data_IF_107804836426
#
_entry.id   IF_107804836426
#
_cell.length_a   1.000
_cell.length_b   1.000
_cell.length_c   1.000
_cell.angle_alpha   90.00
_cell.angle_beta   90.00
_cell.angle_gamma   90.00
#
_symmetry.space_group_name_H-M   'P 1'
#
loop_
_entity.id
_entity.type
_entity.pdbx_description
1 polymer ?
#
# COMPACT_ATOMS: atom_id res chain seq x y z
N UNK A 1 -22.77 -69.21 4.04
CA UNK A 1 -23.78 -68.52 3.33
C UNK A 1 -24.08 -66.91 4.37
N UNK A 2 -23.67 -66.14 3.43
CA UNK A 2 -24.90 -64.64 3.39
C UNK A 2 -24.85 -63.99 4.48
N UNK A 3 -24.61 -62.50 3.89
CA UNK A 3 -24.87 -61.72 3.32
C UNK A 3 -23.96 -60.18 3.48
N UNK A 4 -23.32 -59.74 1.97
CA UNK A 4 -23.04 -58.42 2.54
C UNK A 4 -24.36 -57.22 2.90
N UNK A 5 -23.94 -56.32 3.54
CA UNK A 5 -24.51 -55.26 3.53
C UNK A 5 -23.21 -53.80 3.17
N UNK A 6 -23.29 -53.68 1.90
CA UNK A 6 -22.91 -52.57 1.37
C UNK A 6 -23.81 -51.45 1.64
N UNK A 7 -23.36 -50.33 2.28
CA UNK A 7 -24.04 -48.99 2.48
C UNK A 7 -23.08 -48.12 1.34
N UNK A 8 -23.44 -47.84 0.45
CA UNK A 8 -22.94 -46.75 -0.77
C UNK A 8 -23.38 -45.66 -0.18
N UNK A 9 -21.92 -44.44 0.16
CA UNK A 9 -22.59 -43.13 0.31
C UNK A 9 -22.13 -42.55 -0.75
N UNK A 10 -22.77 -41.47 -1.00
CA UNK A 10 -23.37 -40.67 -2.39
C UNK A 10 -21.58 -40.11 -2.65
N UNK A 11 -21.67 -40.07 -4.02
CA UNK A 11 -20.57 -39.71 -4.81
C UNK A 11 -20.62 -38.14 -5.31
N UNK A 12 -21.19 -37.06 -4.38
CA UNK A 12 -21.77 -35.78 -4.67
C UNK A 12 -19.93 -34.92 -4.56
N UNK A 13 -19.45 -34.78 -3.59
CA UNK A 13 -18.50 -34.00 -2.82
C UNK A 13 -17.30 -34.03 -3.30
N UNK A 14 -17.36 -35.31 -4.51
CA UNK A 14 -15.50 -35.28 -4.97
C UNK A 14 -16.01 -34.26 -6.65
N UNK A 15 -17.25 -34.29 -6.80
CA UNK A 15 -17.90 -33.75 -8.29
C UNK A 15 -17.67 -31.90 -8.40
N UNK A 16 -17.56 -31.14 -6.87
CA UNK A 16 -17.67 -30.48 -6.88
C UNK A 16 -16.55 -29.53 -6.94
N UNK A 17 -15.31 -30.39 -6.29
CA UNK A 17 -14.05 -30.22 -6.20
C UNK A 17 -13.68 -29.90 -7.40
N UNK A 18 -13.83 -31.16 -8.48
CA UNK A 18 -12.74 -31.70 -9.35
C UNK A 18 -13.63 -30.73 -10.47
N UNK A 19 -14.88 -29.98 -10.04
CA UNK A 19 -16.01 -28.81 -11.42
C UNK A 19 -15.35 -28.04 -10.83
N UNK A 20 -14.92 -27.34 -10.11
CA UNK A 20 -14.10 -26.32 -9.50
C UNK A 20 -12.63 -25.78 -10.03
N UNK A 21 -12.14 -27.03 -10.22
CA UNK A 21 -10.55 -26.96 -10.83
C UNK A 21 -10.55 -26.92 -12.15
N UNK A 22 -12.01 -27.82 -12.71
CA UNK A 22 -11.96 -27.67 -14.50
C UNK A 22 -12.84 -26.37 -14.58
N UNK A 23 -13.54 -25.49 -14.08
CA UNK A 23 -13.61 -24.41 -14.19
C UNK A 23 -13.02 -23.46 -14.12
N UNK A 24 -11.06 -23.68 -13.65
CA UNK A 24 -10.46 -22.54 -13.11
C UNK A 24 -9.71 -22.97 -14.20
N UNK A 25 -9.37 -24.40 -15.09
CA UNK A 25 -8.38 -24.27 -16.08
C UNK A 25 -9.26 -23.56 -17.33
N UNK A 26 -10.13 -24.04 -17.14
CA UNK A 26 -11.25 -23.19 -18.17
C UNK A 26 -11.04 -21.91 -18.46
N UNK A 27 -11.28 -21.17 -17.35
CA UNK A 27 -11.27 -20.17 -17.01
C UNK A 27 -9.62 -19.26 -17.19
N UNK A 28 -8.72 -19.97 -17.01
CA UNK A 28 -7.23 -20.30 -17.79
C UNK A 28 -6.92 -20.23 -19.47
N UNK A 29 -7.24 -20.75 -19.87
CA UNK A 29 -7.29 -21.01 -21.39
C UNK A 29 -8.20 -19.93 -21.57
N UNK A 30 -9.40 -19.28 -21.46
CA UNK A 30 -10.10 -17.95 -21.93
C UNK A 30 -9.35 -16.71 -21.70
N UNK A 31 -8.52 -16.25 -20.68
CA UNK A 31 -7.79 -15.33 -20.28
C UNK A 31 -6.41 -15.24 -21.11
N UNK A 32 -5.93 -16.55 -21.48
CA UNK A 32 -4.55 -16.46 -22.37
C UNK A 32 -5.08 -16.19 -23.52
N UNK A 33 -5.96 -16.73 -23.76
CA UNK A 33 -7.17 -16.32 -25.40
C UNK A 33 -6.75 -14.90 -25.98
N UNK A 34 -8.01 -14.42 -24.90
CA UNK A 34 -8.06 -12.84 -24.81
C UNK A 34 -6.98 -11.72 -24.73
N UNK A 35 -5.70 -12.40 -23.69
CA UNK A 35 -4.40 -11.34 -23.91
C UNK A 35 -3.68 -11.84 -25.66
N UNK A 36 -3.87 -12.57 -26.42
CA UNK A 36 -3.55 -13.19 -26.98
C UNK A 36 -3.77 -12.76 -28.28
N UNK A 37 -5.04 -11.86 -27.74
CA UNK A 37 -5.90 -11.40 -29.06
C UNK A 37 -5.98 -9.74 -28.73
N UNK A 38 -6.09 -9.18 -27.75
CA UNK A 38 -5.40 -7.96 -27.67
C UNK A 38 -4.32 -7.70 -28.21
N UNK A 39 -2.80 -8.58 -28.32
CA UNK A 39 -2.10 -8.29 -28.91
C UNK A 39 -1.84 -8.10 -30.17
N UNK A 40 -2.59 -8.73 -30.81
CA UNK A 40 -3.12 -8.28 -32.01
C UNK A 40 -3.35 -7.49 -32.55
N UNK A 41 -4.43 -7.43 -31.71
CA UNK A 41 -5.36 -5.59 -31.88
C UNK A 41 -4.60 -4.63 -31.95
N UNK A 42 -3.40 -4.77 -31.04
CA UNK A 42 -2.78 -3.63 -30.77
C UNK A 42 -1.62 -3.17 -31.55
N UNK A 43 -0.92 -4.43 -32.09
CA UNK A 43 -0.30 -4.48 -33.39
C UNK A 43 -0.95 -3.89 -34.66
N UNK A 44 -1.95 -3.95 -34.93
CA UNK A 44 -2.85 -3.58 -35.98
C UNK A 44 -3.31 -2.60 -36.17
N UNK A 45 -3.27 -1.87 -34.79
CA UNK A 45 -3.45 -0.33 -34.67
C UNK A 45 -2.23 0.42 -35.03
N UNK A 46 -1.30 0.25 -34.69
CA UNK A 46 0.20 0.90 -34.46
C UNK A 46 0.45 1.07 -36.22
N UNK A 47 -0.43 0.22 -37.32
CA UNK A 47 0.16 0.31 -38.22
C UNK A 47 -0.76 1.19 -39.28
N UNK A 48 -1.55 2.04 -38.85
CA UNK A 48 -2.45 3.21 -39.45
C UNK A 48 -2.26 4.37 -39.06
N UNK A 49 -1.27 4.83 -38.22
CA UNK A 49 -1.12 6.12 -38.02
C UNK A 49 -0.38 6.89 -38.33
N UNK A 50 0.10 6.82 -39.61
CA UNK A 50 1.25 7.44 -40.85
C UNK A 50 0.75 7.83 -41.59
N UNK A 51 -0.39 8.46 -41.96
CA UNK A 51 -1.15 9.47 -42.48
C UNK A 51 -2.18 10.28 -42.04
N UNK A 52 -1.66 11.32 -41.42
CA UNK A 52 -2.64 12.88 -40.88
C UNK A 52 -1.64 13.35 -39.80
N UNK A 53 -0.67 13.75 -40.58
CA UNK A 53 0.47 15.31 -39.95
C UNK A 53 0.98 16.43 -40.56
N UNK A 54 0.13 16.44 -41.42
CA UNK A 54 0.16 17.51 -42.81
C UNK A 54 -0.91 18.51 -42.60
N UNK A 55 -1.82 18.48 -41.59
CA UNK A 55 -2.86 19.97 -41.75
C UNK A 55 -3.27 20.76 -40.76
N UNK A 56 -2.20 21.14 -40.21
CA UNK A 56 -2.26 21.72 -38.49
C UNK A 56 -1.30 22.61 -38.35
N UNK A 57 -0.69 23.19 -40.06
CA UNK A 57 0.23 24.91 -39.76
C UNK A 57 -0.28 25.78 -40.66
N UNK A 58 -1.50 26.75 -39.76
CA UNK A 58 -1.84 27.56 -40.26
C UNK A 58 -2.20 28.39 -38.91
N UNK A 59 -2.21 29.10 -37.99
CA UNK A 59 -3.20 30.60 -37.94
C UNK A 59 -2.69 31.13 -36.20
N UNK A 60 -1.55 32.12 -36.86
CA UNK A 60 -1.65 33.57 -35.84
C UNK A 60 -0.91 33.45 -34.45
N UNK A 61 0.21 33.77 -34.05
CA UNK A 61 0.87 34.76 -34.43
C UNK A 61 0.61 36.07 -33.82
N UNK A 62 -0.03 36.70 -32.99
CA UNK A 62 0.25 38.71 -33.15
C UNK A 62 -0.53 38.50 -31.50
N UNK A 63 -0.23 39.12 -30.27
CA UNK A 63 0.44 40.05 -30.01
C UNK A 63 1.65 40.52 -28.65
N UNK A 64 2.63 40.51 -28.87
CA UNK A 64 3.57 41.29 -27.64
C UNK A 64 3.71 42.63 -27.97
N UNK A 65 3.20 43.80 -26.76
CA UNK A 65 3.65 45.36 -26.84
C UNK A 65 2.67 46.41 -26.85
N UNK A 66 2.58 46.95 -25.61
CA UNK A 66 1.86 48.50 -25.86
C UNK A 66 1.58 48.76 -24.47
N UNK A 67 2.11 49.87 -23.88
CA UNK A 67 1.99 50.80 -22.45
C UNK A 67 0.65 51.56 -22.61
N UNK A 68 0.08 51.93 -21.49
CA UNK A 68 -0.51 53.59 -21.32
C UNK A 68 -1.90 53.66 -20.25
N UNK A 69 -1.84 53.87 -19.07
CA UNK A 69 -3.00 54.99 -18.86
C UNK A 69 -4.44 54.26 -19.14
N UNK A 70 -5.08 54.36 -17.46
CA UNK A 70 -5.84 55.24 -16.74
C UNK A 70 -7.52 55.17 -17.60
N UNK A 71 -8.75 55.07 -16.77
CA UNK A 71 -10.10 54.91 -17.01
C UNK A 71 -11.00 54.49 -16.16
N UNK A 72 -11.50 54.96 -15.76
CA UNK A 72 -12.87 54.71 -14.33
C UNK A 72 -13.52 53.39 -15.40
N UNK A 73 -14.64 52.75 -14.36
CA UNK A 73 -16.05 52.62 -15.14
C UNK A 73 -16.23 51.13 -13.98
N UNK A 74 -17.18 51.47 -12.96
CA UNK A 74 -18.02 50.52 -12.50
C UNK A 74 -18.76 49.48 -12.94
N UNK A 75 -18.79 48.19 -11.97
CA UNK A 75 -20.20 47.97 -11.02
C UNK A 75 -20.00 46.92 -10.42
N UNK A 76 -20.76 46.94 -9.28
CA UNK A 76 -21.71 46.07 -8.78
C UNK A 76 -20.99 44.16 -7.88
N UNK A 77 -21.16 44.91 -6.46
CA UNK A 77 -22.19 44.42 -5.69
C UNK A 77 -21.87 42.84 -5.07
N UNK A 78 -21.99 41.86 -4.07
CA UNK A 78 -22.51 42.43 -2.74
C UNK A 78 -21.71 41.57 -1.74
N UNK A 79 -21.65 42.06 -0.50
CA UNK A 79 -21.78 41.25 0.51
C UNK A 79 -22.31 42.32 2.35
N UNK A 80 -23.01 42.46 2.58
CA UNK A 80 -24.20 42.89 3.37
C UNK A 80 -23.20 42.71 4.81
N UNK A 81 -23.12 43.60 5.70
CA UNK A 81 -23.62 44.01 6.69
C UNK A 81 -23.25 42.83 7.99
N UNK A 82 -22.73 43.07 9.08
CA UNK A 82 -23.60 43.88 10.50
C UNK A 82 -22.47 44.12 11.47
N UNK A 83 -22.14 46.17 11.63
CA UNK A 83 -22.18 46.51 12.75
C UNK A 83 -21.45 46.01 13.47
N UNK A 84 -20.28 46.95 14.51
CA UNK A 84 -20.35 48.24 14.68
C UNK A 84 -21.23 48.25 15.91
N UNK A 85 -20.04 48.93 17.10
CA UNK A 85 -20.04 49.93 17.68
C UNK A 85 -19.67 49.87 19.31
N UNK A 86 -18.58 50.61 20.07
CA UNK A 86 -18.19 52.22 19.96
C UNK A 86 -18.03 52.05 21.21
N UNK A 87 -16.80 52.77 21.77
CA UNK A 87 -16.71 52.96 23.19
C UNK A 87 -16.14 54.62 23.25
N UNK A 88 -17.35 55.28 24.73
CA UNK A 88 -16.80 56.67 24.56
C UNK A 88 -16.19 56.66 26.24
N UNK A 89 -15.61 57.86 26.44
CA UNK A 89 -15.49 58.23 27.68
C UNK A 89 -16.57 58.57 28.73
N UNK A 90 -16.59 58.73 30.30
CA UNK A 90 -15.08 59.78 30.48
C UNK A 90 -15.31 59.85 32.21
N UNK A 91 -14.13 59.99 32.78
CA UNK A 91 -14.28 60.34 34.22
C UNK A 91 -15.27 60.45 35.71
N UNK A 92 -14.62 60.02 36.60
CA UNK A 92 -14.11 60.95 37.44
C UNK A 92 -13.93 60.40 38.80
N UNK A 93 -12.96 60.64 39.98
CA UNK A 93 -12.51 61.23 41.05
C UNK A 93 -11.81 60.56 41.83
N UNK A 94 -10.74 60.42 42.22
CA UNK A 94 -9.38 60.01 43.19
C UNK A 94 -9.87 60.25 44.53
N UNK A 95 -8.85 59.57 45.23
CA UNK A 95 -8.45 60.24 46.70
C UNK A 95 -7.10 59.38 47.04
N UNK A 96 -5.92 60.23 47.49
CA UNK A 96 -4.58 60.26 47.60
C UNK A 96 -4.73 59.05 48.97
N UNK A 97 -3.61 57.88 48.80
CA UNK A 97 -2.54 58.22 50.17
C UNK A 97 -0.95 57.96 49.08
N UNK A 98 -0.33 58.15 50.40
CA UNK A 98 0.96 58.43 50.01
C UNK A 98 2.39 57.68 49.71
N UNK A 99 3.17 58.04 49.00
CA UNK A 99 4.50 56.94 48.69
C UNK A 99 5.01 56.42 50.49
N UNK A 100 5.69 55.02 50.14
CA UNK A 100 6.86 54.94 50.65
C UNK A 100 7.75 54.11 49.41
N UNK A 101 8.89 54.99 48.96
CA UNK A 101 9.97 54.63 48.75
C UNK A 101 10.96 53.27 49.16
N UNK A 102 10.93 52.06 48.38
CA UNK A 102 11.86 51.18 49.05
C UNK A 102 12.86 50.61 47.48
N UNK A 103 14.29 50.72 47.74
CA UNK A 103 15.13 50.68 46.56
C UNK A 103 15.48 49.38 46.85
N UNK A 104 15.19 48.54 45.44
CA UNK A 104 16.08 47.82 45.12
C UNK A 104 16.97 47.15 43.93
N UNK A 105 17.84 46.92 44.29
CA UNK A 105 19.50 47.51 43.35
C UNK A 105 19.43 46.90 41.80
N UNK A 106 20.56 47.49 40.98
CA UNK A 106 20.37 47.45 39.40
C UNK A 106 20.93 45.85 39.11
N UNK A 107 19.37 45.06 38.56
CA UNK A 107 20.16 43.91 38.10
C UNK A 107 20.85 43.78 36.75
N UNK A 108 22.25 44.00 36.72
CA UNK A 108 22.51 43.78 35.57
C UNK A 108 22.28 42.33 34.64
N UNK A 109 21.54 42.96 33.39
CA UNK A 109 21.05 42.05 32.62
C UNK A 109 22.36 41.47 31.47
N UNK A 110 22.83 40.35 31.54
CA UNK A 110 23.73 39.69 31.15
C UNK A 110 23.15 39.62 29.47
N UNK A 111 23.50 40.17 28.70
CA UNK A 111 23.32 39.66 27.21
C UNK A 111 23.22 38.57 27.28
N UNK A 112 22.30 37.99 26.49
CA UNK A 112 22.59 36.48 26.04
C UNK A 112 22.90 36.58 24.37
N UNK A 113 24.25 35.38 24.00
CA UNK A 113 24.73 35.61 22.84
C UNK A 113 23.72 35.03 22.26
N UNK A 114 24.01 35.90 20.69
CA UNK A 114 22.81 36.02 19.46
C UNK A 114 22.59 34.33 19.07
N UNK A 115 21.63 34.27 19.17
CA UNK A 115 21.52 32.00 18.69
C UNK A 115 22.27 32.34 16.92
N UNK A 116 22.96 31.72 16.98
CA UNK A 116 22.92 31.35 15.49
C UNK A 116 22.23 31.15 14.78
N UNK A 117 22.36 31.26 13.31
CA UNK A 117 21.75 31.29 12.12
C UNK A 117 20.56 30.01 12.10
N UNK A 118 19.14 30.04 12.33
CA UNK A 118 18.05 29.23 12.37
C UNK A 118 18.80 28.10 10.86
N UNK A 119 18.63 27.11 11.27
CA UNK A 119 18.43 25.79 10.60
C UNK A 119 17.57 25.42 9.57
N UNK A 120 18.00 25.63 8.25
CA UNK A 120 16.87 25.81 7.19
C UNK A 120 15.72 24.96 7.61
N UNK A 121 14.13 24.97 7.87
CA UNK A 121 13.41 24.36 7.72
C UNK A 121 13.21 22.76 6.46
N UNK A 122 13.08 21.54 7.25
CA UNK A 122 13.17 20.65 6.27
C UNK A 122 12.21 20.42 5.17
N UNK A 123 12.23 19.91 4.20
CA UNK A 123 11.28 19.77 3.04
C UNK A 123 10.42 18.40 3.50
N UNK A 124 9.17 18.52 3.12
CA UNK A 124 8.15 17.15 3.95
C UNK A 124 9.24 15.64 3.68
N UNK A 125 9.57 15.92 2.66
CA UNK A 125 10.38 14.70 2.39
C UNK A 125 11.42 14.15 3.46
N UNK A 126 12.32 15.67 3.53
CA UNK A 126 13.67 15.10 4.89
C UNK A 126 12.83 14.84 6.40
N UNK A 127 11.68 15.81 6.63
CA UNK A 127 10.88 15.44 7.88
C UNK A 127 10.50 13.60 7.83
N UNK A 128 9.85 13.12 6.70
CA UNK A 128 9.44 11.76 6.78
C UNK A 128 10.37 11.05 6.80
N UNK A 129 11.43 11.01 5.92
CA UNK A 129 13.00 10.28 6.32
C UNK A 129 13.22 10.60 7.61
N UNK A 130 13.39 11.57 8.08
CA UNK A 130 14.03 12.07 9.14
C UNK A 130 13.40 10.91 10.84
N UNK A 131 11.93 11.34 10.13
CA UNK A 131 11.33 10.49 10.98
C UNK A 131 11.42 8.81 11.31
N UNK A 132 11.42 8.16 9.69
CA UNK A 132 11.67 6.83 9.89
C UNK A 132 12.72 6.35 10.63
N UNK A 133 13.88 7.12 10.97
CA UNK A 133 15.37 6.99 11.18
C UNK A 133 15.72 7.57 12.71
N UNK A 134 14.66 8.51 13.21
CA UNK A 134 14.20 8.86 14.48
C UNK A 134 13.46 8.19 15.44
N UNK A 135 11.78 8.76 15.59
CA UNK A 135 10.74 8.82 15.83
C UNK A 135 10.48 7.26 15.72
N UNK A 136 10.42 6.49 14.46
CA UNK A 136 9.66 5.19 14.43
C UNK A 136 10.81 4.27 13.95
N UNK A 137 12.34 4.71 14.27
CA UNK A 137 13.04 3.89 14.27
C UNK A 137 12.92 2.34 14.72
N UNK A 138 12.63 2.11 15.56
CA UNK A 138 12.40 0.75 16.59
C UNK A 138 10.88 -0.31 16.01
N UNK A 139 10.09 0.81 15.51
CA UNK A 139 8.66 0.69 15.12
C UNK A 139 8.90 -0.17 13.37
N UNK A 140 9.52 0.84 12.78
CA UNK A 140 9.56 0.73 11.10
C UNK A 140 11.24 0.14 11.03
N UNK A 141 12.12 1.02 10.92
CA UNK A 141 12.99 1.03 10.69
C UNK A 141 13.46 -0.39 10.87
N UNK A 142 13.92 -0.37 12.36
CA UNK A 142 14.97 -1.78 12.61
C UNK A 142 13.81 -3.01 11.75
N UNK A 143 12.50 -3.38 11.71
CA UNK A 143 11.76 -4.16 11.59
C UNK A 143 11.76 -4.31 10.05
N UNK A 144 11.92 -3.14 9.21
CA UNK A 144 12.05 -3.44 8.03
C UNK A 144 13.52 -3.93 7.65
N UNK A 145 14.15 -3.55 8.07
CA UNK A 145 15.44 -4.18 7.69
C UNK A 145 15.80 -5.39 8.13
N UNK A 146 15.30 -5.93 9.40
CA UNK A 146 15.20 -7.16 10.14
C UNK A 146 14.63 -8.13 9.24
N UNK A 147 13.51 -8.36 8.23
CA UNK A 147 12.78 -8.43 7.40
C UNK A 147 13.59 -8.77 6.30
N UNK A 148 14.10 -7.91 5.54
CA UNK A 148 15.42 -7.75 4.55
C UNK A 148 16.47 -9.01 5.08
N UNK A 149 16.77 -8.94 6.15
CA UNK A 149 18.09 -10.13 6.54
C UNK A 149 17.47 -11.29 6.61
N UNK A 150 16.90 -11.40 7.51
CA UNK A 150 16.11 -12.74 8.02
C UNK A 150 15.13 -13.38 6.91
N UNK A 151 15.17 -13.21 5.67
CA UNK A 151 14.59 -13.84 4.68
C UNK A 151 15.38 -13.55 3.29
N UNK A 152 16.53 -12.58 3.41
CA UNK A 152 17.46 -12.13 2.03
C UNK A 152 16.47 -12.11 0.79
N UNK A 153 15.80 -10.95 1.45
CA UNK A 153 15.10 -10.35 0.68
C UNK A 153 15.34 -9.55 -0.47
N UNK A 154 16.68 -8.98 -0.39
CA UNK A 154 17.36 -8.09 -1.45
C UNK A 154 18.67 -8.44 -1.47
N UNK A 155 19.27 -8.94 -2.68
CA UNK A 155 21.01 -9.31 -2.34
C UNK A 155 21.65 -8.20 -3.26
N UNK A 156 22.78 -8.26 -3.23
CA UNK A 156 23.58 -7.28 -4.23
C UNK A 156 23.38 -7.51 -5.74
N UNK A 157 23.43 -6.43 -6.12
CA UNK A 157 22.98 -6.17 -7.99
C UNK A 157 21.76 -6.64 -8.23
N UNK A 158 20.39 -7.15 -7.01
CA UNK A 158 19.20 -7.08 -7.25
C UNK A 158 18.37 -5.53 -8.10
N UNK A 159 17.72 -5.62 -8.48
CA UNK A 159 16.80 -5.05 -9.23
C UNK A 159 15.64 -5.04 -8.82
N UNK A 160 15.26 -4.16 -8.17
CA UNK A 160 13.67 -4.21 -7.62
C UNK A 160 12.77 -3.23 -7.55
N UNK A 161 11.35 -3.62 -8.19
CA UNK A 161 10.31 -3.38 -8.76
C UNK A 161 9.29 -2.92 -7.13
N UNK A 162 9.50 -1.80 -6.90
CA UNK A 162 8.22 -1.38 -5.52
C UNK A 162 6.95 -0.92 -6.08
N UNK A 163 6.23 -1.77 -5.96
CA UNK A 163 4.90 -1.46 -6.35
C UNK A 163 4.50 -0.21 -4.97
N UNK A 164 3.68 0.75 -6.11
CA UNK A 164 3.11 2.17 -5.43
C UNK A 164 1.68 2.20 -5.70
N UNK A 165 0.71 1.79 -4.81
CA UNK A 165 -0.74 1.42 -5.25
C UNK A 165 -1.45 3.17 -4.98
N UNK A 166 -0.75 4.29 -4.23
CA UNK A 166 -1.39 5.84 -3.63
C UNK A 166 -1.29 5.12 -1.99
N UNK A 167 -1.31 4.05 -1.74
CA UNK A 167 -1.72 3.89 -0.45
C UNK A 167 -0.50 3.91 0.77
N UNK A 168 -0.93 4.26 2.15
CA UNK A 168 -0.41 4.36 3.23
C UNK A 168 1.09 3.31 3.30
N UNK A 169 0.28 2.10 3.13
CA UNK A 169 1.50 0.83 2.94
C UNK A 169 2.85 1.30 1.93
N UNK A 170 2.25 1.25 0.34
CA UNK A 170 2.99 1.10 -0.46
C UNK A 170 4.04 2.27 -0.33
N UNK A 171 3.64 3.51 -0.17
CA UNK A 171 4.13 4.66 -0.02
C UNK A 171 5.02 4.56 1.21
N UNK A 172 4.61 4.18 2.55
CA UNK A 172 6.15 4.14 3.38
C UNK A 172 7.10 2.73 3.15
N UNK A 173 6.59 2.07 2.01
CA UNK A 173 7.61 0.67 1.77
C UNK A 173 8.60 1.62 0.94
N UNK A 174 8.30 2.54 -0.08
CA UNK A 174 8.79 3.14 -1.41
C UNK A 174 9.73 4.43 -0.20
N UNK A 175 9.83 4.60 0.33
CA UNK A 175 10.71 5.30 1.44
C UNK A 175 11.16 4.69 2.35
N UNK A 176 11.21 3.50 2.65
CA UNK A 176 11.59 2.43 3.73
C UNK A 176 13.09 2.30 2.64
N UNK A 177 12.72 1.98 1.52
CA UNK A 177 13.65 1.02 0.12
C UNK A 177 14.85 2.64 0.08
N UNK A 178 14.36 3.56 -0.15
CA UNK A 178 15.38 4.48 -0.44
C UNK A 178 16.18 5.01 1.15
N UNK A 179 15.55 5.01 2.20
CA UNK A 179 16.52 4.75 3.70
C UNK A 179 17.68 3.55 3.03
N UNK A 180 17.07 2.33 2.96
CA UNK A 180 18.03 1.11 3.02
C UNK A 180 19.24 1.56 1.79
N UNK A 181 19.05 1.98 0.70
CA UNK A 181 20.07 2.48 -0.37
C UNK A 181 20.88 3.55 0.41
N UNK A 182 20.06 4.28 1.31
CA UNK A 182 21.56 5.81 2.08
C UNK A 182 22.46 4.79 3.03
N UNK A 183 21.73 3.74 3.41
CA UNK A 183 21.99 3.28 4.70
C UNK A 183 22.66 1.94 4.17
N UNK A 184 22.64 1.64 3.52
CA UNK A 184 23.18 -0.25 3.30
C UNK A 184 24.53 -0.22 2.96
N UNK A 185 25.08 -1.50 2.81
CA UNK A 185 26.43 -1.82 2.94
C UNK A 185 26.56 -2.32 1.30
N UNK A 186 25.44 -2.30 0.53
CA UNK A 186 25.73 -2.56 -0.68
C UNK A 186 24.35 -2.40 -1.50
N UNK A 187 24.82 -2.00 -2.97
CA UNK A 187 23.84 -1.75 -4.15
C UNK A 187 22.95 -2.71 -4.51
N UNK A 188 21.81 -1.78 -5.05
CA UNK A 188 20.29 -2.36 -5.48
C UNK A 188 19.72 -1.31 -6.19
N UNK A 189 19.67 -1.71 -7.46
CA UNK A 189 18.64 -0.66 -7.89
C UNK A 189 17.11 -0.81 -7.74
N UNK A 190 16.08 0.59 -7.87
CA UNK A 190 14.97 0.52 -7.58
C UNK A 190 14.33 1.19 -8.89
N UNK A 191 13.15 0.14 -9.12
CA UNK A 191 12.03 0.92 -10.10
C UNK A 191 10.39 0.71 -9.29
N UNK A 192 10.39 2.44 -9.06
CA UNK A 192 8.97 2.52 -8.71
C UNK A 192 7.67 2.67 -9.64
N UNK A 193 6.94 1.42 -9.44
CA UNK A 193 5.98 0.97 -10.51
C UNK A 193 4.34 1.16 -9.71
N UNK A 194 3.67 1.93 -10.67
CA UNK A 194 2.81 2.24 -10.17
C UNK A 194 1.18 1.60 -11.48
N UNK A 195 0.74 1.15 -11.15
CA UNK A 195 -0.53 0.56 -12.38
C UNK A 195 -1.76 1.41 -11.98
N UNK A 196 -1.91 2.10 -12.99
CA UNK A 196 -3.45 2.62 -13.04
C UNK A 196 -4.34 1.92 -13.70
N UNK A 197 -5.22 1.39 -13.39
CA UNK A 197 -6.32 0.27 -13.48
C UNK A 197 -7.76 1.38 -13.90
N UNK A 198 -7.67 2.11 -14.32
CA UNK A 198 -8.64 3.03 -14.29
C UNK A 198 -9.06 3.92 -13.17
N UNK A 199 -8.18 4.92 -12.50
CA UNK A 199 -8.52 5.72 -11.33
C UNK A 199 -9.13 7.11 -11.91
N UNK A 200 -10.05 7.28 -11.11
CA UNK A 200 -10.64 8.76 -11.17
C UNK A 200 -9.43 9.85 -11.06
N UNK A 201 -9.31 10.90 -11.92
CA UNK A 201 -8.72 11.86 -11.80
C UNK A 201 -7.99 12.83 -10.57
N UNK A 202 -8.97 12.32 -9.35
CA UNK A 202 -8.70 12.59 -7.97
C UNK A 202 -7.63 11.59 -7.60
N UNK A 203 -8.11 10.62 -7.59
CA UNK A 203 -7.38 9.61 -7.12
C UNK A 203 -6.02 9.66 -7.83
N UNK A 204 -5.88 9.83 -9.18
CA UNK A 204 -4.43 10.38 -9.86
C UNK A 204 -3.81 11.16 -9.40
N UNK A 205 -4.64 12.39 -9.08
CA UNK A 205 -4.14 13.56 -8.48
C UNK A 205 -3.40 13.18 -7.12
N UNK A 206 -3.99 12.89 -6.51
CA UNK A 206 -3.24 12.39 -4.52
C UNK A 206 -2.31 11.42 -4.98
N UNK A 207 -2.38 10.20 -5.69
CA UNK A 207 -1.39 9.35 -5.87
C UNK A 207 0.22 10.68 -6.21
N UNK A 208 -0.05 11.46 -7.47
CA UNK A 208 1.19 11.87 -7.99
C UNK A 208 1.49 12.81 -7.26
N UNK A 209 0.83 14.22 -6.45
CA UNK A 209 0.80 14.44 -5.67
C UNK A 209 1.46 14.57 -4.23
N UNK A 210 1.58 13.14 -3.44
CA UNK A 210 1.75 12.47 -2.88
C UNK A 210 3.62 11.57 -3.33
N UNK A 211 3.69 11.49 -4.42
CA UNK A 211 4.97 10.76 -5.11
C UNK A 211 5.94 12.17 -5.06
N UNK A 212 5.20 13.30 -5.50
CA UNK A 212 6.19 14.48 -5.58
C UNK A 212 6.43 15.01 -4.43
N UNK A 213 5.95 15.42 -3.51
CA UNK A 213 5.54 15.91 -2.02
C UNK A 213 6.81 14.93 -1.54
N UNK A 214 6.86 13.28 -1.71
CA UNK A 214 7.66 12.50 -0.50
C UNK A 214 8.76 12.02 -1.83
N UNK A 215 9.25 12.78 -2.56
CA UNK A 215 10.30 12.64 -4.22
C UNK A 215 10.71 11.21 -4.61
N UNK A 216 9.57 10.58 -4.48
CA UNK A 216 9.40 9.20 -5.08
C UNK A 216 9.47 9.50 -6.94
N UNK A 217 10.58 8.90 -7.58
CA UNK A 217 9.96 8.78 -9.06
C UNK A 217 9.23 7.77 -10.02
N UNK A 218 7.94 7.84 -10.04
CA UNK A 218 7.07 6.99 -9.68
C UNK A 218 6.54 6.53 -11.44
N UNK A 219 6.66 5.15 -12.04
CA UNK A 219 6.31 4.97 -13.11
C UNK A 219 4.95 4.56 -13.23
N UNK A 220 4.16 5.45 -13.47
CA UNK A 220 2.00 5.08 -13.70
C UNK A 220 2.50 4.09 -15.03
N UNK A 221 1.67 3.37 -15.26
CA UNK A 221 1.49 2.53 -16.29
C UNK A 221 0.07 2.22 -16.51
N UNK A 222 -0.64 2.53 -17.38
CA UNK A 222 -1.97 2.51 -17.59
C UNK A 222 -2.50 0.86 -17.85
N UNK A 223 -4.12 0.74 -17.30
CA UNK A 223 -4.57 -0.86 -17.87
C UNK A 223 -6.08 -0.51 -17.43
N UNK A 224 -6.38 -1.36 -18.68
CA UNK A 224 -8.06 -1.69 -18.57
C UNK A 224 -8.41 -2.53 -17.11
N UNK A 225 -8.16 -2.93 -16.32
CA UNK A 225 -8.05 -3.93 -15.32
C UNK A 225 -9.72 -3.63 -14.80
N UNK A 226 -9.90 -2.51 -14.04
CA UNK A 226 -11.19 -2.52 -13.25
C UNK A 226 -12.47 -2.58 -14.43
N UNK A 227 -12.43 -2.50 -16.10
CA UNK A 227 -13.41 -2.46 -16.97
C UNK A 227 -13.40 -3.89 -16.59
N UNK A 228 -12.21 -4.63 -17.08
CA UNK A 228 -12.58 -5.71 -17.25
C UNK A 228 -12.70 -6.88 -16.12
N UNK A 229 -12.58 -6.66 -15.63
CA UNK A 229 -12.76 -7.44 -14.30
C UNK A 229 -14.10 -7.31 -13.86
N UNK A 230 -14.83 -6.11 -14.09
CA UNK A 230 -16.54 -5.99 -13.90
C UNK A 230 -17.00 -6.93 -14.96
N UNK A 231 -16.90 -6.80 -16.19
CA UNK A 231 -17.14 -7.35 -16.91
C UNK A 231 -17.27 -9.13 -17.07
N UNK A 232 -15.94 -9.70 -16.50
CA UNK A 232 -15.81 -10.87 -16.68
C UNK A 232 -16.56 -11.62 -14.83
N UNK A 233 -16.69 -11.10 -14.45
CA UNK A 233 -16.65 -11.57 -13.04
C UNK A 233 -17.72 -10.66 -11.95
N UNK A 234 -18.61 -10.61 -12.92
CA UNK A 234 -19.41 -9.17 -11.72
C UNK A 234 -20.05 -9.81 -10.25
N UNK A 235 -20.31 -10.83 -9.95
CA UNK A 235 -20.24 -11.71 -8.68
C UNK A 235 -19.24 -11.53 -7.88
N UNK A 236 -17.76 -11.79 -8.30
CA UNK A 236 -16.30 -11.65 -7.24
C UNK A 236 -15.37 -10.71 -8.11
N UNK A 237 -15.88 -9.15 -8.42
CA UNK A 237 -14.89 -8.51 -9.30
C UNK A 237 -13.70 -8.36 -8.83
N UNK A 238 -13.19 -8.45 -7.02
CA UNK A 238 -12.31 -8.15 -6.69
C UNK A 238 -11.65 -8.88 -6.48
N UNK A 239 -11.84 -10.50 -6.61
CA UNK A 239 -10.96 -11.27 -6.59
C UNK A 239 -9.77 -11.45 -8.18
N UNK A 240 -11.14 -11.11 -9.46
CA UNK A 240 -10.14 -10.81 -10.40
C UNK A 240 -9.65 -9.69 -10.62
N UNK A 241 -9.80 -8.94 -9.36
CA UNK A 241 -8.70 -7.54 -10.22
C UNK A 241 -7.56 -7.92 -9.03
N UNK A 242 -7.67 -8.68 -8.55
CA UNK A 242 -6.42 -8.41 -7.91
C UNK A 242 -5.45 -9.86 -8.47
N UNK A 243 -6.14 -10.49 -8.95
CA UNK A 243 -5.42 -12.16 -9.73
C UNK A 243 -4.71 -10.71 -10.85
N UNK A 244 -5.33 -10.14 -11.69
CA UNK A 244 -5.00 -9.12 -12.83
C UNK A 244 -4.00 -8.24 -13.02
N UNK A 245 -3.90 -7.31 -11.62
CA UNK A 245 -3.41 -6.49 -11.04
C UNK A 245 -1.69 -6.83 -10.67
N UNK A 246 -1.89 -8.37 -10.00
CA UNK A 246 -0.86 -8.99 -9.91
C UNK A 246 0.26 -9.32 -11.16
N UNK A 247 -0.88 -9.84 -11.87
CA UNK A 247 0.00 -10.08 -13.81
C UNK A 247 0.78 -9.35 -14.15
N UNK A 248 0.09 -8.17 -14.07
CA UNK A 248 0.10 -7.18 -14.80
C UNK A 248 1.58 -6.07 -14.26
N UNK A 249 1.60 -6.19 -12.77
CA UNK A 249 2.75 -5.69 -12.16
C UNK A 249 3.82 -7.03 -12.56
N UNK A 250 3.80 -7.93 -12.41
CA UNK A 250 4.94 -9.36 -12.69
C UNK A 250 5.61 -9.09 -14.65
N UNK A 251 4.19 -8.61 -15.27
CA UNK A 251 4.87 -8.09 -16.41
C UNK A 251 5.64 -6.91 -16.89
N UNK A 252 5.34 -5.80 -15.88
CA UNK A 252 5.54 -4.79 -15.74
C UNK A 252 7.15 -4.75 -15.64
N UNK A 253 7.60 -5.29 -13.99
CA UNK A 253 8.77 -5.60 -13.76
C UNK A 253 9.62 -6.37 -14.66
N UNK A 254 9.42 -7.31 -14.95
CA UNK A 254 10.28 -8.15 -16.11
C UNK A 254 11.00 -6.91 -17.15
N UNK A 255 9.82 -5.99 -17.78
CA UNK A 255 10.10 -5.25 -19.11
C UNK A 255 11.21 -4.11 -18.11
N UNK A 256 10.82 -3.95 -17.32
CA UNK A 256 11.85 -2.76 -16.56
C UNK A 256 13.18 -3.72 -15.93
N UNK A 257 13.18 -4.55 -16.13
CA UNK A 257 14.69 -5.49 -15.84
C UNK A 257 14.56 -6.23 -14.43
N UNK A 258 13.61 -6.23 -14.05
CA UNK A 258 13.34 -6.38 -12.20
C UNK A 258 13.63 -7.67 -12.24
N UNK A 259 14.65 -8.24 -10.67
CA UNK A 259 14.33 -9.49 -10.62
C UNK A 259 13.36 -9.43 -9.12
N UNK A 260 13.24 -8.63 -8.41
CA UNK A 260 12.21 -8.79 -7.40
C UNK A 260 10.89 -7.41 -7.52
N UNK A 261 10.02 -8.21 -7.27
CA UNK A 261 8.86 -7.04 -7.09
C UNK A 261 8.32 -6.93 -5.34
N UNK A 262 8.62 -5.55 -4.96
CA UNK A 262 8.03 -5.55 -4.04
C UNK A 262 6.56 -4.99 -3.38
N UNK A 263 6.26 -6.10 -2.43
CA UNK A 263 4.39 -5.43 -2.12
C UNK A 263 4.56 -4.94 -0.41
N UNK A 264 3.72 -4.26 -0.25
CA UNK A 264 3.50 -3.13 1.45
C UNK A 264 2.68 -3.87 1.79
N UNK A 265 2.92 -5.40 1.77
CA UNK A 265 1.70 -6.26 3.27
C UNK A 265 2.70 -6.20 4.45
N UNK A 266 2.00 -6.03 5.33
CA UNK A 266 2.30 -5.88 6.36
C UNK A 266 2.06 -6.86 7.82
N UNK A 267 1.94 -7.14 8.77
CA UNK A 267 2.26 -7.95 10.27
C UNK A 267 0.74 -8.21 9.91
N UNK A 268 -0.20 -7.53 10.31
CA UNK A 268 -1.66 -7.36 10.21
C UNK A 268 -2.11 -7.77 8.71
N UNK A 269 -1.37 -8.06 7.70
CA UNK A 269 -2.03 -9.02 6.55
C UNK A 269 -1.55 -10.39 6.49
N UNK A 270 -0.73 -10.60 7.27
CA UNK A 270 0.27 -12.30 7.48
C UNK A 270 -1.24 -12.63 8.82
N UNK A 271 -1.25 -12.18 9.60
CA UNK A 271 -2.06 -12.67 10.73
C UNK A 271 -3.43 -13.05 10.51
N UNK A 272 -3.61 -11.89 9.60
CA UNK A 272 -5.34 -11.56 9.04
C UNK A 272 -5.37 -13.10 7.95
N UNK A 273 -4.50 -13.41 6.98
CA UNK A 273 -4.55 -14.19 5.90
C UNK A 273 -4.30 -15.86 6.57
N UNK A 274 -3.42 -15.60 7.47
CA UNK A 274 -3.38 -17.24 8.40
C UNK A 274 -4.72 -17.46 8.77
N UNK A 275 -5.38 -16.35 9.28
CA UNK A 275 -6.65 -16.71 10.18
C UNK A 275 -7.88 -17.18 9.22
N UNK A 276 -7.93 -15.93 7.88
CA UNK A 276 -8.43 -16.54 6.66
C UNK A 276 -8.36 -18.29 6.24
N UNK A 277 -7.23 -17.97 6.31
CA UNK A 277 -7.08 -19.72 5.51
C UNK A 277 -7.18 -20.83 6.33
N UNK A 278 -7.34 -20.42 7.65
CA UNK A 278 -7.76 -21.57 8.73
C UNK A 278 -9.49 -21.66 9.13
N UNK A 279 -10.21 -20.40 8.99
CA UNK A 279 -11.60 -20.00 9.19
C UNK A 279 -12.10 -20.93 8.19
N UNK A 280 -11.67 -20.40 6.83
CA UNK A 280 -12.48 -20.29 5.62
C UNK A 280 -12.22 -21.27 4.72
N UNK A 281 -11.13 -21.71 4.88
CA UNK A 281 -10.75 -22.47 3.56
C UNK A 281 -10.12 -23.90 4.44
N UNK A 282 -10.15 -24.07 5.32
CA UNK A 282 -10.05 -25.63 5.87
C UNK A 282 -8.12 -25.54 6.33
N UNK A 283 -7.11 -24.88 6.00
CA UNK A 283 -6.05 -24.93 5.75
C UNK A 283 -5.31 -24.52 6.55
N UNK A 284 -4.03 -24.58 6.83
CA UNK A 284 -3.00 -24.12 7.29
C UNK A 284 -2.03 -23.09 6.32
N UNK A 285 -1.92 -22.24 6.19
CA UNK A 285 -1.00 -21.42 4.85
C UNK A 285 -1.01 -19.86 5.67
N UNK A 286 0.56 -19.51 5.56
CA UNK A 286 0.67 -18.29 5.73
C UNK A 286 0.72 -17.51 4.69
N UNK A 287 1.26 -16.09 4.59
CA UNK A 287 1.18 -15.38 4.03
C UNK A 287 3.25 -15.07 3.77
N UNK A 288 3.48 -16.18 3.01
CA UNK A 288 5.06 -15.89 2.99
C UNK A 288 6.09 -14.54 2.55
N UNK A 289 7.02 -14.35 3.01
CA UNK A 289 7.49 -13.34 2.51
C UNK A 289 8.18 -13.22 1.60
N UNK A 290 8.61 -14.39 0.67
CA UNK A 290 9.14 -14.36 -1.00
C UNK A 290 8.63 -15.35 -1.15
N UNK A 291 8.10 -15.50 -2.70
CA UNK A 291 7.45 -16.16 -3.64
C UNK A 291 8.06 -16.27 -4.91
N UNK A 292 8.41 -17.61 -5.65
CA UNK A 292 9.18 -17.46 -6.89
C UNK A 292 8.09 -17.27 -7.89
N UNK A 293 8.00 -16.18 -8.88
CA UNK A 293 6.91 -16.29 -10.12
C UNK A 293 6.49 -18.08 -10.60
N UNK A 294 5.53 -18.40 -10.87
CA UNK A 294 5.54 -19.73 -11.30
C UNK A 294 5.71 -18.84 -13.49
N UNK A 295 4.79 -18.11 -13.18
CA UNK A 295 4.88 -17.37 -14.78
C UNK A 295 5.66 -16.57 -15.48
N UNK A 296 6.44 -16.33 -14.84
CA UNK A 296 7.90 -15.36 -15.07
C UNK A 296 8.97 -15.72 -14.40
N UNK A 297 9.83 -16.62 -15.07
CA UNK A 297 11.20 -17.16 -14.67
C UNK A 297 12.05 -15.99 -13.94
N UNK A 298 12.46 -16.05 -12.74
CA UNK A 298 13.82 -15.24 -12.32
C UNK A 298 13.24 -13.86 -11.71
N UNK A 299 12.09 -13.75 -11.49
CA UNK A 299 11.06 -12.84 -10.96
C UNK A 299 10.71 -13.21 -9.39
N UNK A 300 11.03 -12.89 -8.33
CA UNK A 300 10.59 -13.39 -6.70
C UNK A 300 10.02 -11.87 -6.51
N UNK A 301 8.38 -12.35 -6.02
CA UNK A 301 7.64 -11.45 -5.07
C UNK A 301 8.29 -11.58 -3.59
N UNK A 302 8.75 -9.95 -3.12
CA UNK A 302 9.16 -10.30 -1.71
C UNK A 302 7.99 -9.21 -1.05
N UNK A 303 8.05 -9.31 0.60
CA UNK A 303 7.52 -8.47 1.16
C UNK A 303 8.16 -7.97 2.70
N UNK A 304 8.53 -6.94 2.29
CA UNK A 304 9.58 -6.78 3.33
C UNK A 304 9.09 -6.02 4.17
N UNK A 305 7.36 -5.92 4.67
CA UNK A 305 6.94 -5.01 5.46
C UNK A 305 6.17 -6.35 6.91
N UNK A 306 6.76 -7.68 6.91
CA UNK A 306 6.14 -8.23 7.51
C UNK A 306 6.12 -8.44 9.08
N UNK A 307 7.17 -7.61 9.43
CA UNK A 307 6.93 -7.78 10.59
C UNK A 307 6.28 -5.69 11.29
N UNK A 308 6.40 -5.06 10.15
CA UNK A 308 5.70 -3.60 10.66
C UNK A 308 4.24 -4.02 10.89
N UNK A 309 3.84 -3.48 11.89
CA UNK A 309 2.16 -3.13 12.52
C UNK A 309 1.66 -2.13 11.55
N UNK A 310 0.24 -2.46 11.17
CA UNK A 310 -0.65 -1.32 10.23
C UNK A 310 -0.32 0.11 11.55
N UNK A 311 -0.43 0.04 12.39
CA UNK A 311 -1.01 0.90 13.74
C UNK A 311 0.49 2.41 13.04
N UNK A 312 1.90 1.37 13.21
CA UNK A 312 2.41 2.20 13.15
C UNK A 312 2.94 2.80 11.53
N UNK A 313 2.13 2.21 10.63
CA UNK A 313 2.29 2.83 9.89
C UNK A 313 1.19 4.21 9.26
N UNK A 314 0.34 3.55 9.43
CA UNK A 314 -1.06 4.96 10.02
C UNK A 314 -0.36 6.29 10.94
N UNK A 315 -0.19 6.00 11.63
CA UNK A 315 1.04 6.69 12.69
C UNK A 315 1.71 7.52 12.20
N UNK A 316 2.76 7.44 11.63
CA UNK A 316 3.82 8.20 10.24
C UNK A 316 3.21 8.92 9.50
N UNK A 317 2.48 8.14 8.76
CA UNK A 317 1.34 9.54 7.78
C UNK A 317 0.77 10.33 8.18
N UNK A 318 0.27 10.34 9.41
CA UNK A 318 -0.79 11.28 10.16
C UNK A 318 0.25 12.22 11.07
N UNK A 319 1.77 11.74 11.12
CA UNK A 319 2.37 12.70 11.73
C UNK A 319 3.39 13.83 10.89
N UNK A 320 3.00 13.66 9.12
CA UNK A 320 3.60 13.86 8.38
C UNK A 320 2.68 14.61 7.76
N UNK A 321 1.16 14.23 8.03
CA UNK A 321 0.25 15.19 7.12
C UNK A 321 -0.10 14.55 5.79
N UNK A 322 0.04 13.29 5.48
CA UNK A 322 0.17 12.29 4.06
C UNK A 322 -1.10 12.20 3.34
N UNK A 323 -1.84 12.92 3.20
CA UNK A 323 -3.62 12.10 2.94
C UNK A 323 -3.44 10.37 1.60
N UNK A 324 -3.41 10.09 2.24
CA UNK A 324 -3.16 8.72 1.34
C UNK A 324 -4.48 8.49 0.40
N UNK A 325 -4.32 7.51 -0.86
CA UNK A 325 -5.27 7.11 -1.39
C UNK A 325 -6.39 5.89 -0.62
N UNK A 326 -7.57 5.64 -0.63
CA UNK A 326 -8.68 4.59 -0.61
C UNK A 326 -8.39 3.65 -1.90
N UNK A 327 -9.31 2.52 -1.52
CA UNK A 327 -8.96 1.82 -3.01
C UNK A 327 -10.27 2.40 -3.96
N UNK A 328 -9.71 2.79 -4.74
CA UNK A 328 -10.76 4.64 -5.79
C UNK A 328 -11.69 3.10 -6.73
N UNK A 329 -11.96 1.82 -6.26
CA UNK A 329 -12.51 0.97 -7.04
C UNK A 329 -14.06 1.33 -5.98
N UNK A 330 -15.45 1.36 -7.00
CA UNK A 330 -16.83 1.57 -6.75
C UNK A 330 -17.50 0.25 -5.57
N UNK A 331 -16.38 -1.34 -6.19
CA UNK A 331 -16.80 -2.16 -5.06
C UNK A 331 -16.06 -2.14 -3.86
N UNK A 332 -14.69 -1.80 -3.85
CA UNK A 332 -14.41 -1.59 -2.08
C UNK A 332 -14.79 -0.11 -1.44
N UNK A 333 -15.43 0.71 -2.44
CA UNK A 333 -15.99 1.42 -1.82
C UNK A 333 -17.77 1.34 -1.33
N UNK A 334 -18.23 0.03 -1.90
CA UNK A 334 -19.75 -0.81 -1.26
C UNK A 334 -18.85 -1.54 0.26
N UNK A 335 -20.02 -0.94 1.27
CA UNK A 335 -19.93 -1.36 2.45
C UNK A 335 -20.15 -3.07 2.68
N UNK A 336 -19.61 -3.59 1.57
CA UNK A 336 -19.94 -5.11 1.82
C UNK A 336 -18.81 -6.02 2.87
N UNK A 337 -19.74 -6.78 3.95
CA UNK A 337 -18.47 -7.27 4.75
C UNK A 337 -17.37 -7.94 4.05
N UNK A 338 -16.56 -7.42 3.65
CA UNK A 338 -15.16 -8.24 3.42
C UNK A 338 -14.82 -9.30 4.78
N UNK A 339 -14.69 -10.99 4.09
CA UNK A 339 -13.56 -11.91 5.19
C UNK A 339 -13.17 -10.80 6.30
N UNK A 340 -12.39 -10.61 5.20
CA UNK A 340 -11.17 -9.72 5.96
C UNK A 340 -11.01 -8.65 7.05
N UNK A 341 -12.41 -8.16 7.18
CA UNK A 341 -12.56 -6.85 7.65
C UNK A 341 -13.35 -7.60 9.09
N UNK A 342 -13.72 -8.97 9.01
CA UNK A 342 -14.08 -9.43 9.95
C UNK A 342 -13.63 -10.27 10.64
N UNK A 343 -12.73 -10.89 10.04
CA UNK A 343 -11.41 -11.55 10.79
C UNK A 343 -10.70 -10.39 11.54
N UNK A 344 -10.46 -9.04 11.00
CA UNK A 344 -9.77 -8.09 11.73
C UNK A 344 -10.49 -7.89 12.68
N UNK A 345 -11.55 -7.88 13.49
CA UNK A 345 -12.50 -7.06 14.07
C UNK A 345 -12.85 -8.67 15.04
N UNK A 346 -11.86 -9.32 14.80
CA UNK A 346 -12.14 -10.88 15.93
C UNK A 346 -10.53 -10.43 16.12
N UNK A 347 -9.36 -10.52 15.49
CA UNK A 347 -8.18 -10.06 16.03
C UNK A 347 -8.41 -8.94 17.39
N UNK A 348 -9.26 -8.64 16.98
CA UNK A 348 -9.63 -6.96 17.81
C UNK A 348 -10.36 -7.77 19.74
N UNK A 349 -11.00 -8.06 19.04
CA UNK A 349 -12.07 -8.95 19.93
C UNK A 349 -11.28 -9.99 21.04
N UNK A 350 -10.34 -10.82 20.28
CA UNK A 350 -9.53 -11.78 20.83
C UNK A 350 -8.60 -10.96 22.14
N UNK A 351 -7.68 -9.71 21.14
CA UNK A 351 -7.23 -8.97 22.32
C UNK A 351 -7.26 -8.36 23.06
N UNK A 352 -9.08 -7.87 23.07
CA UNK A 352 -9.54 -7.21 24.14
C UNK A 352 -10.03 -7.82 25.15
N UNK A 353 -10.83 -8.63 24.69
CA UNK A 353 -11.06 -9.77 25.73
C UNK A 353 -10.21 -10.53 26.30
N UNK A 354 -9.42 -11.40 25.88
CA UNK A 354 -8.98 -12.77 26.20
C UNK A 354 -7.72 -12.28 26.40
N UNK A 355 -6.85 -11.11 26.16
CA UNK A 355 -5.24 -10.92 26.04
C UNK A 355 -4.69 -11.47 25.21
N UNK A 356 -5.25 -12.06 23.59
CA UNK A 356 -4.29 -12.82 23.02
C UNK A 356 -3.49 -11.84 22.08
N UNK A 357 -2.19 -12.73 22.37
CA UNK A 357 -1.09 -11.44 21.77
C UNK A 357 -1.42 -11.86 20.25
N UNK A 358 -1.56 -11.13 19.21
CA UNK A 358 -1.68 -11.77 17.74
C UNK A 358 0.01 -11.51 17.12
N UNK A 359 1.10 -11.22 17.90
CA UNK A 359 2.63 -12.17 17.96
C UNK A 359 2.49 -13.68 17.85
N UNK A 360 1.74 -14.51 18.55
CA UNK A 360 1.49 -15.96 19.16
C UNK A 360 1.14 -16.18 17.60
N UNK A 361 0.15 -15.15 16.75
CA UNK A 361 -0.30 -16.06 15.58
C UNK A 361 0.49 -15.94 14.81
N UNK A 362 1.36 -14.98 14.66
CA UNK A 362 2.32 -14.66 13.59
C UNK A 362 3.36 -16.11 13.85
N UNK A 363 4.21 -16.27 15.11
CA UNK A 363 5.31 -17.09 15.44
C UNK A 363 4.45 -18.50 15.42
N UNK A 364 3.23 -18.63 15.13
CA UNK A 364 2.69 -19.80 14.60
C UNK A 364 3.35 -20.44 13.18
N UNK A 365 3.41 -19.29 12.20
CA UNK A 365 3.55 -19.80 10.83
C UNK A 365 4.89 -20.07 10.42
N UNK A 366 5.99 -20.22 11.92
CA UNK A 366 7.35 -20.78 11.30
C UNK A 366 7.49 -21.91 12.98
N UNK A 367 6.33 -22.05 13.20
CA UNK A 367 6.25 -22.93 14.65
C UNK A 367 5.78 -23.97 14.69
N UNK A 368 5.50 -24.96 13.61
CA UNK A 368 4.45 -25.91 13.25
C UNK A 368 5.66 -27.01 13.73
N UNK A 369 5.11 -28.12 14.76
CA UNK A 369 5.47 -29.28 14.66
C UNK A 369 4.74 -30.66 13.30
N UNK A 370 5.69 -30.72 12.76
CA UNK A 370 5.07 -32.03 12.07
C UNK A 370 4.47 -33.37 12.52
N UNK A 371 5.30 -33.68 14.05
CA UNK A 371 4.76 -34.78 14.74
C UNK A 371 3.73 -34.58 15.28
N UNK A 372 2.58 -33.44 15.55
CA UNK A 372 1.73 -32.77 16.32
C UNK A 372 0.74 -32.63 15.02
N UNK A 373 0.76 -32.87 13.99
CA UNK A 373 -0.19 -32.87 12.94
C UNK A 373 -0.89 -33.89 12.57
N UNK A 374 -2.08 -34.33 11.80
CA UNK A 374 -3.11 -35.24 11.17
C UNK A 374 -2.09 -35.15 9.72
N UNK A 375 -1.36 -34.24 8.72
CA UNK A 375 -0.86 -34.50 7.52
C UNK A 375 -0.42 -33.34 6.97
N UNK A 376 0.43 -33.45 5.74
CA UNK A 376 0.55 -32.45 5.62
C UNK A 376 0.77 -32.17 3.98
N UNK A 377 0.83 -31.04 3.36
CA UNK A 377 1.35 -31.16 1.69
C UNK A 377 2.81 -30.75 1.72
N UNK A 378 3.41 -31.46 0.44
CA UNK A 378 5.07 -31.01 0.38
C UNK A 378 4.67 -31.18 -1.34
N UNK A 379 4.64 -29.98 -2.01
CA UNK A 379 4.47 -29.66 -3.32
C UNK A 379 3.25 -30.48 -3.72
N UNK A 380 3.94 -31.60 -4.42
CA UNK A 380 2.30 -32.33 -5.06
C UNK A 380 2.14 -34.07 -4.54
N UNK A 381 3.18 -34.10 -3.21
CA UNK A 381 2.69 -35.31 -2.27
C UNK A 381 1.76 -34.74 -1.10
N UNK A 382 1.31 -35.63 -0.80
CA UNK A 382 0.35 -35.24 0.52
C UNK A 382 0.51 -36.84 1.35
N UNK A 383 1.21 -36.47 2.43
CA UNK A 383 1.65 -37.28 4.01
C UNK A 383 0.14 -37.09 4.65
N UNK A 384 -0.35 -38.50 4.54
CA UNK A 384 -1.43 -38.18 6.10
C UNK A 384 -0.76 -39.23 7.15
N UNK A 385 -1.76 -38.92 7.97
CA UNK A 385 -1.10 -39.51 10.03
C UNK A 385 -0.57 -40.77 9.37
N UNK A 386 -0.92 -41.76 8.84
CA UNK A 386 -0.55 -43.30 8.66
C UNK A 386 1.37 -43.00 7.93
N UNK A 387 1.28 -42.24 7.25
CA UNK A 387 2.52 -42.02 6.26
C UNK A 387 3.63 -41.44 7.05
N UNK A 388 3.39 -40.23 7.97
CA UNK A 388 4.11 -39.86 8.94
C UNK A 388 4.45 -41.00 10.00
N UNK A 389 3.38 -41.55 10.73
CA UNK A 389 3.40 -42.53 11.57
C UNK A 389 4.55 -43.61 10.99
N UNK A 390 4.71 -44.19 10.09
CA UNK A 390 5.73 -44.88 9.79
C UNK A 390 7.17 -44.34 9.76
N UNK A 391 6.99 -43.34 9.76
CA UNK A 391 8.40 -42.21 9.43
C UNK A 391 8.94 -42.76 10.91
N UNK A 392 8.36 -43.53 12.03
CA UNK A 392 9.36 -43.83 13.38
C UNK A 392 9.23 -42.41 14.10
N UNK A 393 9.01 -41.21 14.12
CA UNK A 393 9.69 -40.18 14.87
C UNK A 393 8.14 -39.35 14.86
N UNK A 394 7.78 -39.88 16.90
CA UNK A 394 6.63 -39.37 17.54
C UNK A 394 7.17 -39.19 18.48
N UNK A 395 7.25 -37.94 19.41
CA UNK A 395 7.07 -37.99 20.85
C UNK A 395 6.15 -37.58 20.89
#
# INVERSE_FOLDING_TARGET
MSSEEKTTLPHSENDTLNKQELEEEKLEKVINKINSENEKNKLKSSSKDTTTEEENKKEISNCCGGSGSGGEGDCHCHCNKDKGKGRENEEEKGEQVEKKKEEVGEIKIHEMPKRGKKRPLRTPKENFEHDIITRYRSKLWKKFRKALQDFKLVEPGDKVAVAVSGGKDSLLMAKLFEEVQKHGDFYFDIVYLSMDPGFSPDNKKILVGNCKTLGIDVKIEESDVFEVANKMSPNQPCFMCAKMRRGFLYRKAKEYGCNKLALGHHFDDVIETTLINIFYAGSYKTMVPKVNSENYEGLTLIRPMVYIREEDIRSIMKDNDITCMTCGCAVASSKLPSTRRNVKQLIGELKEKYGIKEQNIFRSAANVNLNGIYGYKDDQERFDYNDIYKRGKRQ
#
